data_IF_009530694518
#
_entry.id   IF_009530694518
#
_cell.length_a   1.000
_cell.length_b   1.000
_cell.length_c   1.000
_cell.angle_alpha   90.00
_cell.angle_beta   90.00
_cell.angle_gamma   90.00
#
_symmetry.space_group_name_H-M   'P 1'
#
loop_
_entity.id
_entity.type
_entity.pdbx_description
1 polymer ?
#
# COMPACT_ATOMS: atom_id res chain seq x y z
N UNK A 1 3.30 5.70 -13.34
CA UNK A 1 1.89 6.39 -12.97
C UNK A 1 0.99 5.50 -13.22
N UNK A 2 -0.12 4.81 -12.47
CA UNK A 2 -1.20 4.13 -12.83
C UNK A 2 -1.98 4.59 -14.38
N UNK A 3 -2.19 4.23 -15.24
CA UNK A 3 -2.78 4.42 -16.31
C UNK A 3 -4.57 4.09 -16.43
N UNK A 4 -5.13 4.76 -14.95
CA UNK A 4 -6.55 4.46 -15.19
C UNK A 4 -7.06 4.82 -16.40
N UNK A 5 -8.60 4.32 -16.16
CA UNK A 5 -9.14 4.97 -17.49
C UNK A 5 -10.18 6.21 -17.53
N UNK A 6 -10.04 7.10 -18.51
CA UNK A 6 -10.59 8.41 -18.67
C UNK A 6 -11.59 8.41 -17.92
N UNK A 7 -12.54 7.51 -17.99
CA UNK A 7 -13.82 7.35 -17.12
C UNK A 7 -13.87 7.60 -15.72
N UNK A 8 -12.05 7.33 -14.85
CA UNK A 8 -11.94 7.87 -13.63
C UNK A 8 -11.85 9.63 -13.50
N UNK A 9 -11.52 9.76 -14.45
CA UNK A 9 -10.57 11.25 -14.05
C UNK A 9 -11.80 12.34 -13.53
N UNK A 10 -11.02 13.57 -12.54
CA UNK A 10 -11.61 14.64 -12.33
C UNK A 10 -11.26 15.27 -11.89
N UNK A 11 -9.75 15.57 -11.62
CA UNK A 11 -8.60 16.54 -11.86
C UNK A 11 -9.52 17.82 -10.54
N UNK A 12 -9.71 17.66 -9.77
CA UNK A 12 -9.87 18.21 -8.79
C UNK A 12 -9.00 18.97 -7.41
N UNK A 13 -8.71 20.03 -8.16
CA UNK A 13 -7.58 20.78 -7.05
C UNK A 13 -8.18 21.29 -6.04
N UNK A 14 -7.45 20.94 -5.05
CA UNK A 14 -7.56 21.76 -3.66
C UNK A 14 -6.54 22.99 -2.77
N UNK A 15 -7.04 23.72 -2.42
CA UNK A 15 -6.74 24.69 -1.66
C UNK A 15 -5.89 24.29 -0.57
N UNK A 16 -4.48 24.17 -0.05
CA UNK A 16 -3.65 23.59 0.83
C UNK A 16 -4.60 24.09 2.07
N UNK A 17 -4.90 25.94 2.67
CA UNK A 17 -5.90 26.04 3.30
C UNK A 17 -7.16 25.10 3.78
N UNK A 18 -7.64 24.89 2.44
CA UNK A 18 -8.82 24.01 2.93
C UNK A 18 -8.40 23.02 3.59
N UNK A 19 -7.93 22.09 2.76
CA UNK A 19 -7.08 21.19 3.53
C UNK A 19 -6.69 20.95 4.91
N UNK A 20 -6.25 21.96 5.23
CA UNK A 20 -5.43 22.33 6.66
C UNK A 20 -6.56 22.26 7.66
N UNK A 21 -7.74 23.50 7.34
CA UNK A 21 -8.85 23.66 7.98
C UNK A 21 -9.80 22.01 8.10
N UNK A 22 -9.78 21.46 6.58
CA UNK A 22 -10.36 20.05 6.82
C UNK A 22 -10.05 18.78 7.80
N UNK A 23 -8.65 18.89 8.05
CA UNK A 23 -7.85 17.91 8.67
C UNK A 23 -7.85 18.45 10.18
N UNK A 24 -8.23 19.73 10.41
CA UNK A 24 -7.89 20.36 11.87
C UNK A 24 -6.10 20.53 12.15
N UNK A 25 -5.36 20.53 10.71
CA UNK A 25 -4.22 20.63 10.93
C UNK A 25 -3.15 21.31 11.93
N UNK A 26 -2.73 20.56 12.88
CA UNK A 26 -1.45 21.05 13.55
C UNK A 26 -0.32 21.92 12.82
N UNK A 27 0.62 22.23 13.80
CA UNK A 27 1.80 22.95 13.32
C UNK A 27 2.62 22.62 12.62
N UNK A 28 2.64 21.15 12.86
CA UNK A 28 3.84 19.64 12.11
C UNK A 28 3.12 19.49 11.01
N UNK A 29 1.64 19.33 10.57
CA UNK A 29 1.20 18.94 9.72
C UNK A 29 1.75 20.05 8.96
N UNK A 30 1.06 21.42 8.96
CA UNK A 30 1.83 22.45 7.84
C UNK A 30 3.18 22.90 7.83
N UNK A 31 3.87 22.29 9.06
CA UNK A 31 5.53 22.73 8.35
C UNK A 31 6.40 21.09 7.50
N UNK A 32 5.11 20.28 7.92
CA UNK A 32 5.65 18.94 6.92
C UNK A 32 5.14 19.26 5.12
N UNK A 33 4.17 20.24 5.55
CA UNK A 33 3.56 20.34 4.25
C UNK A 33 4.16 21.56 3.82
N UNK A 34 5.54 22.32 4.01
CA UNK A 34 5.95 23.27 3.55
C UNK A 34 6.48 23.37 1.93
N UNK A 35 6.61 22.32 1.05
CA UNK A 35 7.02 21.93 -0.17
C UNK A 35 5.83 21.50 -0.88
N UNK A 36 4.43 21.22 -0.02
CA UNK A 36 3.34 21.15 -1.02
C UNK A 36 3.36 22.35 -1.93
N UNK A 37 3.46 22.24 -3.08
CA UNK A 37 2.59 22.89 -4.28
C UNK A 37 1.11 23.44 -4.75
N UNK A 38 0.68 21.97 -4.72
CA UNK A 38 -0.36 21.52 -4.89
C UNK A 38 -0.75 19.96 -4.78
N UNK A 39 -2.01 19.95 -4.42
CA UNK A 39 -2.96 18.87 -4.39
C UNK A 39 -4.06 18.95 -5.39
N UNK A 40 -4.34 17.70 -5.95
CA UNK A 40 -4.96 17.39 -6.53
C UNK A 40 -5.76 16.02 -6.70
N UNK A 41 -7.23 15.69 -6.56
CA UNK A 41 -7.91 14.60 -6.89
C UNK A 41 -7.92 14.35 -8.18
N UNK A 42 -6.82 13.07 -8.92
CA UNK A 42 -6.85 13.58 -10.08
C UNK A 42 -8.11 12.06 -10.94
N UNK A 43 -8.14 11.15 -10.06
CA UNK A 43 -9.04 9.96 -10.38
C UNK A 43 -10.00 9.75 -9.09
N UNK A 44 -11.33 9.44 -9.21
CA UNK A 44 -12.17 8.38 -8.78
C UNK A 44 -12.44 6.89 -9.20
N UNK A 45 -11.79 6.08 -8.75
CA UNK A 45 -12.61 4.45 -8.89
C UNK A 45 -13.81 3.79 -8.20
N UNK A 46 -14.75 4.07 -8.88
CA UNK A 46 -15.90 3.77 -8.04
C UNK A 46 -17.00 2.29 -9.06
N UNK A 47 -17.82 2.03 -8.34
CA UNK A 47 -18.51 1.04 -9.28
C UNK A 47 -19.64 2.04 -10.53
N UNK A 48 -19.74 3.21 -10.28
CA UNK A 48 -20.10 4.05 -11.51
C UNK A 48 -19.10 4.14 -12.71
N UNK A 49 -17.54 4.25 -12.54
CA UNK A 49 -16.53 4.38 -13.20
C UNK A 49 -16.16 2.96 -14.10
N UNK A 50 -16.22 1.60 -13.06
CA UNK A 50 -15.91 0.66 -13.38
C UNK A 50 -17.27 0.10 -14.09
N UNK A 51 -17.93 0.43 -14.05
CA UNK A 51 -19.54 -0.21 -14.30
C UNK A 51 -19.90 -1.50 -13.70
N UNK A 52 -19.87 -1.98 -12.43
CA UNK A 52 -19.61 -2.46 -11.48
C UNK A 52 -20.87 -2.64 -10.64
N UNK A 53 -21.30 -3.50 -9.55
CA UNK A 53 -21.73 -3.52 -8.28
C UNK A 53 -20.76 -2.93 -7.19
N UNK A 54 -21.73 -2.05 -6.52
CA UNK A 54 -21.20 -1.62 -5.19
C UNK A 54 -21.03 -2.87 -3.81
N UNK A 55 -19.95 -2.40 -3.64
CA UNK A 55 -18.98 -3.56 -2.47
C UNK A 55 -19.42 -2.51 -1.36
N UNK A 56 -19.79 -3.73 -0.31
CA UNK A 56 -19.89 -2.90 1.28
C UNK A 56 -18.44 -2.13 1.94
N UNK A 57 -17.12 -2.67 1.93
CA UNK A 57 -16.21 -2.25 2.21
C UNK A 57 -15.38 -1.39 1.53
N UNK A 58 -14.90 -2.35 0.23
CA UNK A 58 -13.99 -1.37 -0.51
C UNK A 58 -15.14 -0.25 -1.63
N UNK A 59 -15.09 0.79 -1.01
CA UNK A 59 -16.53 1.82 -1.95
C UNK A 59 -16.34 2.34 -3.08
N UNK A 60 -15.19 2.61 -2.65
CA UNK A 60 -14.20 3.79 -3.83
C UNK A 60 -12.86 3.84 -3.61
N UNK A 61 -11.93 4.45 -4.30
CA UNK A 61 -10.47 4.71 -4.40
C UNK A 61 -10.48 5.76 -4.56
N UNK A 62 -9.91 6.80 -4.16
CA UNK A 62 -9.39 7.86 -4.64
C UNK A 62 -7.69 8.33 -4.48
N UNK A 63 -7.75 8.94 -6.11
CA UNK A 63 -6.36 8.77 -6.32
C UNK A 63 -5.94 10.25 -6.59
N UNK A 64 -5.54 10.88 -5.42
CA UNK A 64 -4.13 12.08 -5.57
C UNK A 64 -2.82 12.55 -6.05
N UNK A 65 -2.80 13.38 -6.74
CA UNK A 65 -1.42 13.48 -6.90
C UNK A 65 -1.42 14.68 -6.11
N UNK A 66 0.13 14.98 -5.70
CA UNK A 66 0.45 16.17 -4.71
C UNK A 66 1.93 16.73 -5.30
N UNK A 67 1.96 17.49 -5.92
CA UNK A 67 3.19 18.42 -6.61
C UNK A 67 3.84 19.16 -5.19
N UNK A 68 5.77 18.56 -5.21
CA UNK A 68 6.30 19.16 -4.24
C UNK A 68 7.58 19.76 -4.71
N UNK A 69 8.27 20.60 -4.03
CA UNK A 69 9.25 21.62 -4.86
C UNK A 69 10.75 21.08 -4.25
N UNK A 70 10.95 20.19 -3.65
CA UNK A 70 11.99 18.97 -3.49
C UNK A 70 11.48 17.52 -3.56
N UNK A 71 12.17 16.48 -3.41
CA UNK A 71 12.32 15.07 -3.29
C UNK A 71 11.82 14.71 -1.86
N UNK A 72 10.92 16.02 -0.90
CA UNK A 72 11.12 15.06 0.60
C UNK A 72 9.34 14.99 0.35
N UNK A 73 9.31 13.75 1.20
CA UNK A 73 7.81 13.07 1.07
C UNK A 73 7.15 13.63 1.90
N UNK A 74 6.29 14.94 2.39
CA UNK A 74 5.01 15.13 3.36
C UNK A 74 4.66 14.35 3.84
N UNK A 75 5.34 12.96 4.83
CA UNK A 75 4.30 11.83 5.13
C UNK A 75 3.54 12.15 6.69
N UNK A 76 3.61 13.13 7.37
CA UNK A 76 2.57 13.39 8.39
C UNK A 76 1.45 14.04 7.47
N UNK A 77 1.52 15.50 6.46
CA UNK A 77 0.17 16.09 6.17
C UNK A 77 -0.43 14.84 4.99
N UNK A 78 0.24 13.73 4.45
CA UNK A 78 -0.52 12.83 3.34
C UNK A 78 -1.39 11.82 4.48
N UNK A 79 -0.85 11.45 5.87
CA UNK A 79 -0.92 10.74 6.78
C UNK A 79 -2.45 11.26 7.42
N UNK A 80 -2.52 12.70 7.87
CA UNK A 80 -3.08 13.12 8.16
C UNK A 80 -4.37 13.66 7.12
N UNK A 81 -4.39 13.89 5.71
CA UNK A 81 -4.97 14.13 5.25
C UNK A 81 -6.08 12.49 5.16
N UNK A 82 -5.19 11.88 4.98
CA UNK A 82 -5.79 10.20 4.56
C UNK A 82 -6.54 9.73 5.74
N UNK A 83 -6.35 10.24 7.04
CA UNK A 83 -7.42 9.76 7.98
C UNK A 83 -8.61 10.86 7.80
N UNK A 84 -8.39 12.08 6.66
CA UNK A 84 -9.41 13.32 7.01
C UNK A 84 -10.64 12.06 6.12
N UNK A 85 -10.30 11.25 4.97
CA UNK A 85 -10.82 10.64 3.86
C UNK A 85 -11.58 9.41 4.58
N UNK A 86 -12.60 8.87 4.81
CA UNK A 86 -12.83 7.79 4.94
C UNK A 86 -13.18 6.85 3.67
N UNK A 87 -12.42 6.69 2.69
CA UNK A 87 -12.59 6.08 1.70
C UNK A 87 -10.79 5.44 1.78
N UNK A 88 -10.93 4.69 0.69
CA UNK A 88 -9.34 4.22 0.45
C UNK A 88 -8.49 5.36 -0.79
N UNK A 89 -7.49 5.37 -0.19
CA UNK A 89 -6.29 6.25 -1.16
C UNK A 89 -5.46 5.87 -1.70
N UNK A 90 -5.12 6.74 -2.67
CA UNK A 90 -3.66 6.41 -3.31
C UNK A 90 -3.23 7.59 -3.57
N UNK A 91 -1.56 7.44 -2.88
CA UNK A 91 -1.20 9.40 -2.72
C UNK A 91 0.15 8.93 -3.79
N UNK A 92 0.02 9.83 -5.26
CA UNK A 92 1.39 9.87 -6.17
C UNK A 92 2.22 11.32 -5.38
N UNK A 93 3.45 11.33 -5.28
CA UNK A 93 4.00 12.30 -4.86
C UNK A 93 5.08 12.59 -5.76
N UNK A 94 4.95 13.93 -6.31
CA UNK A 94 5.65 14.53 -7.28
C UNK A 94 6.72 15.88 -7.43
N UNK A 95 7.49 15.46 -7.87
CA UNK A 95 9.03 16.10 -7.20
C UNK A 95 9.34 16.15 -8.98
N UNK A 96 9.05 17.17 -10.27
CA UNK A 96 9.44 16.66 -12.12
C UNK A 96 9.01 15.89 -12.36
N UNK A 97 9.85 15.32 -13.15
CA UNK A 97 9.64 13.57 -13.39
C UNK A 97 9.25 12.51 -12.72
N UNK A 98 10.33 12.85 -11.49
CA UNK A 98 10.30 11.86 -10.18
C UNK A 98 9.00 11.76 -9.60
N UNK A 99 8.46 10.41 -9.24
CA UNK A 99 7.28 10.08 -8.38
C UNK A 99 7.76 9.16 -7.90
N UNK A 100 6.65 9.05 -6.06
CA UNK A 100 6.82 8.41 -5.34
C UNK A 100 5.55 8.14 -5.06
N UNK A 101 4.94 6.40 -5.12
CA UNK A 101 3.21 5.97 -4.63
C UNK A 101 3.45 5.95 -3.17
N UNK A 102 2.50 6.43 -2.23
CA UNK A 102 1.90 5.91 -1.03
C UNK A 102 0.61 5.28 -0.91
N UNK A 103 0.53 4.27 0.20
CA UNK A 103 -1.14 4.19 0.05
C UNK A 103 -1.02 3.56 1.64
N UNK A 104 -2.40 3.58 2.07
CA UNK A 104 -2.38 2.33 3.32
C UNK A 104 -3.76 1.20 3.02
N UNK A 105 -3.51 0.15 3.48
CA UNK A 105 -4.58 -1.00 3.63
C UNK A 105 -5.73 -0.54 4.66
N UNK A 106 -6.88 -0.39 4.43
CA UNK A 106 -7.79 0.05 4.99
C UNK A 106 -9.07 -1.12 5.26
N UNK A 107 -9.41 -1.32 6.40
CA UNK A 107 -10.80 -2.06 6.79
C UNK A 107 -11.41 -1.09 7.80
N UNK A 108 -12.66 -0.81 7.05
CA UNK A 108 -13.28 0.62 7.77
C UNK A 108 -12.36 1.77 8.30
N UNK A 109 -12.53 2.06 9.60
CA UNK A 109 -12.09 3.04 9.92
C UNK A 109 -10.27 2.57 10.75
N UNK A 110 -9.93 1.20 10.82
CA UNK A 110 -8.64 0.62 11.22
C UNK A 110 -7.61 0.89 10.23
N UNK A 111 -6.69 1.74 10.95
CA UNK A 111 -5.10 1.82 10.32
C UNK A 111 -4.33 1.00 9.87
N UNK A 112 -4.27 0.79 9.09
CA UNK A 112 -3.16 -0.37 7.97
C UNK A 112 -2.01 0.15 8.39
N UNK A 113 -0.60 -0.21 8.02
CA UNK A 113 0.33 0.28 7.57
C UNK A 113 0.74 0.83 6.27
N UNK A 114 1.35 2.12 6.39
CA UNK A 114 1.55 2.57 5.02
C UNK A 114 2.45 2.00 4.38
N UNK A 115 2.72 1.65 3.05
CA UNK A 115 3.49 1.56 2.46
C UNK A 115 3.37 2.77 1.34
N UNK A 116 5.26 2.29 0.49
CA UNK A 116 5.47 3.57 0.08
C UNK A 116 6.29 2.88 -1.52
N UNK A 117 6.70 3.48 -2.19
CA UNK A 117 7.50 3.33 -3.32
C UNK A 117 8.91 4.22 -3.01
N UNK A 118 9.44 3.66 -4.06
CA UNK A 118 10.94 4.51 -4.12
C UNK A 118 10.83 5.82 -4.74
N UNK A 119 11.39 7.26 -4.95
CA UNK A 119 11.82 8.20 -5.72
C UNK A 119 12.25 7.40 -6.86
N UNK A 120 11.33 7.55 -8.16
CA UNK A 120 11.78 6.97 -9.47
C UNK A 120 11.19 7.44 -10.61
N UNK A 121 11.83 7.66 -11.76
CA UNK A 121 11.10 8.22 -12.83
C UNK A 121 9.93 6.85 -13.71
N UNK A 122 8.95 6.62 -13.27
CA UNK A 122 8.36 5.01 -13.66
C UNK A 122 7.71 5.35 -14.42
N UNK A 123 7.75 4.75 -15.47
CA UNK A 123 7.17 3.81 -16.65
C UNK A 123 5.72 4.11 -16.08
N UNK A 124 4.65 4.29 -17.13
CA UNK A 124 3.31 4.30 -16.93
C UNK A 124 2.94 2.77 -16.58
N UNK A 125 1.82 2.35 -16.09
CA UNK A 125 1.58 0.95 -14.91
C UNK A 125 0.52 0.67 -15.94
N UNK A 126 -0.06 -0.14 -17.26
CA UNK A 126 -1.03 -0.22 -17.11
C UNK A 126 -1.83 -0.85 -16.40
N UNK A 127 -3.58 -0.32 -16.31
CA UNK A 127 -4.19 -1.17 -15.57
C UNK A 127 -5.14 -2.00 -15.96
N UNK A 128 -5.27 -2.55 -15.28
CA UNK A 128 -5.95 -4.51 -16.68
C UNK A 128 -7.51 -4.05 -16.16
N UNK A 129 -8.17 -4.45 -16.91
CA UNK A 129 -9.86 -4.65 -16.92
C UNK A 129 -9.96 -5.38 -15.49
N UNK A 130 -10.92 -4.98 -14.57
CA UNK A 130 -10.91 -5.30 -13.02
C UNK A 130 -12.82 -5.47 -13.15
N UNK A 131 -13.26 -6.54 -12.46
CA UNK A 131 -14.81 -6.44 -12.49
C UNK A 131 -15.64 -5.83 -11.28
N UNK A 132 -14.37 -5.38 -10.30
CA UNK A 132 -14.94 -4.84 -9.38
C UNK A 132 -14.46 -3.70 -8.77
N UNK A 133 -14.56 -2.87 -7.96
CA UNK A 133 -13.23 -1.63 -6.89
C UNK A 133 -12.61 -2.82 -5.68
N UNK A 134 -13.10 -3.84 -5.12
CA UNK A 134 -11.83 -4.57 -4.69
C UNK A 134 -10.93 -5.34 -5.58
N UNK A 135 -11.07 -6.09 -6.40
CA UNK A 135 -9.67 -6.11 -7.91
C UNK A 135 -9.29 -5.19 -7.96
N UNK A 136 -9.95 -3.99 -8.18
CA UNK A 136 -8.67 -2.43 -8.56
C UNK A 136 -7.91 -2.84 -7.50
N UNK A 137 -8.22 -2.70 -6.30
CA UNK A 137 -7.75 -2.00 -5.08
C UNK A 137 -6.35 -3.40 -4.04
N UNK A 138 -6.99 -4.52 -4.73
CA UNK A 138 -5.95 -5.80 -4.79
C UNK A 138 -4.76 -5.30 -5.67
N UNK A 139 -5.21 -5.16 -6.95
CA UNK A 139 -4.02 -4.77 -7.86
C UNK A 139 -3.09 -3.66 -7.83
N UNK A 140 -3.95 -2.84 -7.24
CA UNK A 140 -2.86 -1.75 -7.09
C UNK A 140 -2.02 -1.77 -5.53
N UNK A 141 -2.45 -2.79 -4.21
CA UNK A 141 -2.18 -2.83 -3.50
C UNK A 141 -0.43 -3.55 -3.63
N UNK A 142 -0.64 -4.85 -4.82
CA UNK A 142 0.26 -5.79 -5.30
C UNK A 142 1.85 -4.86 -5.68
N UNK A 143 1.19 -3.54 -6.46
CA UNK A 143 2.82 -2.96 -6.64
C UNK A 143 3.61 -2.52 -5.72
N UNK A 144 2.78 -1.83 -4.47
CA UNK A 144 3.25 -1.87 -3.08
C UNK A 144 4.64 -2.86 -2.64
N UNK A 145 3.63 -4.29 -2.32
CA UNK A 145 4.15 -5.51 -2.34
C UNK A 145 4.96 -6.46 -2.55
N UNK A 146 6.05 -6.97 -1.88
CA UNK A 146 6.78 -7.78 -2.35
C UNK A 146 6.49 -9.45 -2.71
N UNK A 147 5.46 -9.89 -2.35
CA UNK A 147 4.60 -11.19 -2.61
C UNK A 147 3.12 -10.61 -3.78
N UNK A 148 2.97 -11.36 -4.61
CA UNK A 148 1.76 -11.30 -5.69
C UNK A 148 0.40 -11.81 -4.22
N UNK A 149 -0.70 -10.91 -5.21
CA UNK A 149 -1.82 -11.52 -4.16
C UNK A 149 -2.24 -13.16 -5.36
N UNK A 150 -3.04 -13.97 -4.90
CA UNK A 150 -3.43 -15.08 -5.49
C UNK A 150 -4.99 -14.27 -6.62
N UNK A 151 -5.39 -14.67 -7.18
CA UNK A 151 -6.62 -14.43 -7.99
C UNK A 151 -7.92 -14.70 -7.01
N UNK A 152 -8.03 -15.59 -6.39
CA UNK A 152 -9.42 -15.64 -5.69
C UNK A 152 -9.54 -15.11 -4.23
N UNK A 153 -8.25 -14.71 -4.00
CA UNK A 153 -7.99 -14.02 -2.88
C UNK A 153 -8.87 -12.75 -2.51
N UNK A 154 -9.60 -12.22 -1.58
CA UNK A 154 -9.71 -11.31 -1.22
C UNK A 154 -8.69 -9.86 -0.91
N UNK A 155 -8.53 -8.52 -1.01
CA UNK A 155 -7.85 -7.87 -0.73
C UNK A 155 -6.91 -8.20 1.60
N UNK A 156 -8.47 -8.56 1.77
CA UNK A 156 -7.97 -8.68 2.95
C UNK A 156 -7.42 -9.75 3.29
N UNK A 157 -7.56 -10.70 2.50
CA UNK A 157 -7.24 -12.31 2.48
C UNK A 157 -5.63 -12.02 2.01
N UNK A 158 -5.48 -11.25 0.90
CA UNK A 158 -3.99 -11.23 0.46
C UNK A 158 -3.13 -10.42 1.46
N UNK A 159 -3.70 -9.23 1.90
CA UNK A 159 -3.01 -8.68 3.16
C UNK A 159 -2.50 -9.52 4.30
N UNK A 160 -3.58 -10.32 5.15
CA UNK A 160 -3.39 -11.10 5.66
C UNK A 160 -1.83 -12.19 5.54
N UNK A 161 -2.00 -12.92 4.35
CA UNK A 161 -1.12 -13.85 4.31
C UNK A 161 0.10 -12.84 3.68
N UNK A 162 0.38 -11.67 3.13
CA UNK A 162 1.13 -11.11 2.95
C UNK A 162 2.10 -10.73 4.32
N UNK A 163 1.49 -10.70 5.22
CA UNK A 163 1.96 -9.76 6.99
C UNK A 163 2.58 -11.29 7.26
N UNK A 164 1.89 -12.31 7.14
CA UNK A 164 2.39 -13.96 7.38
C UNK A 164 3.69 -14.16 6.95
N UNK A 165 3.99 -14.04 5.18
CA UNK A 165 5.44 -14.06 4.71
C UNK A 165 6.28 -13.43 4.78
N UNK A 166 6.07 -12.12 5.15
CA UNK A 166 6.80 -11.08 5.94
C UNK A 166 7.42 -11.18 7.14
N UNK A 167 6.49 -11.65 8.14
CA UNK A 167 6.73 -12.29 8.90
C UNK A 167 7.95 -13.58 8.91
N UNK A 168 7.65 -14.53 8.72
CA UNK A 168 8.39 -15.25 8.30
C UNK A 168 9.87 -14.87 7.86
N UNK A 169 9.55 -14.43 6.75
CA UNK A 169 11.25 -13.82 5.68
C UNK A 169 12.12 -13.55 6.99
N UNK A 170 11.15 -12.26 7.92
CA UNK A 170 11.84 -11.59 9.19
C UNK A 170 12.48 -12.82 10.04
N UNK A 171 12.01 -14.05 10.45
CA UNK A 171 12.13 -14.93 11.36
C UNK A 171 13.78 -16.30 11.05
N UNK A 172 13.53 -15.87 9.28
CA UNK A 172 14.26 -16.95 8.80
C UNK A 172 15.23 -16.68 8.52
N UNK A 173 15.48 -14.34 8.31
CA UNK A 173 16.78 -14.23 7.86
C UNK A 173 17.58 -14.03 9.83
N UNK A 174 16.55 -13.86 10.73
CA UNK A 174 17.42 -13.59 12.05
C UNK A 174 17.72 -15.89 12.12
N UNK A 175 16.87 -16.45 12.00
CA UNK A 175 17.52 -17.39 12.32
C UNK A 175 18.88 -18.16 11.61
N UNK A 176 18.87 -17.44 10.71
CA UNK A 176 19.92 -18.06 9.72
C UNK A 176 21.34 -17.11 10.14
N UNK A 177 20.84 -15.73 10.32
CA UNK A 177 22.57 -15.12 10.89
C UNK A 177 22.92 -15.68 12.34
N UNK A 178 21.84 -16.10 12.98
CA UNK A 178 22.09 -17.21 14.51
C UNK A 178 22.84 -18.25 14.48
N UNK A 179 22.46 -19.05 13.13
CA UNK A 179 23.01 -20.63 12.88
C UNK A 179 24.59 -19.85 12.09
N UNK A 180 25.27 -19.17 11.53
CA UNK A 180 26.23 -18.85 11.30
C UNK A 180 26.75 -18.31 12.26
N UNK A 181 26.60 -18.03 13.31
CA UNK A 181 27.10 -17.09 14.32
C UNK A 181 27.54 -18.12 15.81
N UNK A 182 26.84 -19.21 15.87
CA UNK A 182 26.25 -20.15 16.89
C UNK A 182 27.73 -20.82 16.66
N UNK A 183 28.42 -21.57 17.93
CA UNK A 183 29.67 -22.28 17.71
C UNK A 183 28.97 -23.48 18.25
N UNK A 184 28.10 -24.07 19.21
CA UNK A 184 27.32 -24.81 20.36
C UNK A 184 26.55 -25.48 19.20
N UNK A 185 27.25 -27.09 18.88
CA UNK A 185 26.72 -28.21 18.11
C UNK A 185 25.02 -28.49 18.03
N UNK A 186 24.64 -28.50 19.63
CA UNK A 186 23.42 -28.41 20.28
C UNK A 186 22.33 -27.58 19.40
N UNK A 187 22.66 -26.24 19.86
CA UNK A 187 21.98 -24.80 19.73
C UNK A 187 21.95 -25.15 17.95
N UNK A 188 22.95 -25.36 17.12
CA UNK A 188 22.66 -24.94 15.99
C UNK A 188 21.76 -26.22 15.23
N UNK A 189 21.88 -27.37 15.97
CA UNK A 189 21.02 -28.19 15.38
C UNK A 189 19.56 -27.61 15.71
N UNK A 190 19.01 -26.98 17.25
CA UNK A 190 17.63 -26.90 16.99
C UNK A 190 17.35 -26.03 16.20
N UNK A 191 18.58 -24.54 16.20
CA UNK A 191 18.14 -23.43 15.01
C UNK A 191 17.96 -24.07 13.69
N UNK A 192 18.70 -25.13 13.01
CA UNK A 192 18.11 -25.74 11.62
C UNK A 192 17.07 -26.40 11.80
N UNK A 193 16.75 -27.05 12.91
CA UNK A 193 15.08 -27.67 12.85
C UNK A 193 14.33 -26.23 12.46
N UNK A 194 14.15 -25.15 13.60
CA UNK A 194 13.27 -24.09 13.44
C UNK A 194 13.22 -23.49 12.05
N UNK A 195 14.45 -23.29 11.29
CA UNK A 195 14.50 -22.42 10.30
C UNK A 195 13.96 -23.97 9.36
N UNK A 196 13.71 -24.68 8.78
CA UNK A 196 13.21 -25.89 8.14
C UNK A 196 11.81 -25.18 8.38
N UNK A 197 11.59 -25.33 9.79
CA UNK A 197 9.70 -25.07 9.84
C UNK A 197 9.42 -24.00 9.62
N UNK A 198 10.27 -22.92 9.62
CA UNK A 198 9.64 -21.35 8.88
C UNK A 198 9.64 -21.32 7.72
N UNK A 199 10.36 -22.13 6.47
CA UNK A 199 10.65 -22.84 5.23
C UNK A 199 9.50 -23.03 5.29
N UNK A 200 9.04 -24.21 5.06
CA UNK A 200 7.67 -25.27 5.05
C UNK A 200 6.71 -24.40 5.17
N UNK A 201 6.18 -23.49 6.35
CA UNK A 201 5.68 -22.92 6.43
C UNK A 201 5.26 -21.68 5.79
N UNK A 202 6.55 -20.87 4.99
CA UNK A 202 6.73 -19.93 3.85
C UNK A 202 6.56 -20.63 2.81
N UNK A 203 6.55 -21.81 2.61
CA UNK A 203 6.37 -22.52 1.48
C UNK A 203 4.87 -22.70 1.03
N UNK A 204 4.19 -23.33 2.02
CA UNK A 204 2.41 -23.16 1.86
C UNK A 204 1.82 -22.41 1.99
N UNK A 205 2.45 -20.93 2.42
CA UNK A 205 1.48 -19.51 2.32
C UNK A 205 2.00 -19.01 0.41
N UNK A 206 2.95 -19.39 -0.43
CA UNK A 206 2.96 -19.15 -1.56
C UNK A 206 2.47 -19.88 -2.28
N UNK A 207 2.37 -21.39 -2.30
CA UNK A 207 1.28 -22.14 -2.96
C UNK A 207 0.09 -21.68 -3.21
N UNK A 208 -0.53 -21.33 -1.93
CA UNK A 208 -1.98 -20.44 -1.66
C UNK A 208 -2.80 -22.03 -1.48
N UNK A 209 -1.90 -23.00 -0.25
CA UNK A 209 -2.15 -24.13 -0.08
C UNK A 209 -3.45 -23.82 1.33
N UNK A 210 -4.35 -23.21 1.45
CA UNK A 210 -5.18 -22.63 2.57
C UNK A 210 -5.63 -23.91 2.97
N UNK A 211 -5.18 -24.39 3.97
CA UNK A 211 -5.21 -25.62 4.74
C UNK A 211 -6.57 -24.79 5.40
N UNK A 212 -7.72 -25.19 4.60
CA UNK A 212 -9.36 -25.03 5.28
C UNK A 212 -9.50 -26.78 6.22
N UNK A 213 -9.39 -25.94 7.94
CA UNK A 213 -8.71 -26.68 8.81
C UNK A 213 -9.99 -25.91 9.92
#
# INVERSE_FOLDING_TARGET
MFEFSSKTQLNRQFKLSDLFRQMNADREVRKDAADVQKVTLTNVISPKTLNCEADREIKEIYVFEIAVSSQYVPERFIKELDKSIKLHTLFNVRCGELELSMLSYKLGSAKGKYYATNWETEADIPVPLVDNVPQMYKFILSKFLKYPPFEQESPGEYIKRYNQLIKLDFQIGKTQSAIEHESQSKRKFEYNARLKEYKEEREKLLEGTINNA
#
